data_IF_332648136305
#
_entry.id   IF_332648136305
#
_cell.length_a   1.000
_cell.length_b   1.000
_cell.length_c   1.000
_cell.angle_alpha   90.00
_cell.angle_beta   90.00
_cell.angle_gamma   90.00
#
_symmetry.space_group_name_H-M   'P 1'
#
loop_
_entity.id
_entity.type
_entity.pdbx_description
1 polymer ?
#
# COMPACT_ATOMS: atom_id res chain seq x y z
N UNK A 1 -41.40 66.46 26.67
CA UNK A 1 -40.13 66.15 28.25
C UNK A 1 -38.80 67.03 27.64
N UNK A 2 -38.91 68.23 28.63
CA UNK A 2 -37.76 69.18 27.71
C UNK A 2 -36.95 69.93 29.29
N UNK A 3 -37.51 69.67 30.26
CA UNK A 3 -37.54 70.96 31.50
C UNK A 3 -37.01 70.16 32.42
N UNK A 4 -36.07 69.24 32.46
CA UNK A 4 -35.93 68.70 33.69
C UNK A 4 -34.14 68.53 33.70
N UNK A 5 -33.51 68.93 32.89
CA UNK A 5 -31.45 69.31 32.91
C UNK A 5 -31.56 70.83 32.97
N UNK A 6 -32.37 71.58 32.97
CA UNK A 6 -32.44 73.22 33.56
C UNK A 6 -32.65 72.90 34.65
N UNK A 7 -33.92 72.73 35.33
CA UNK A 7 -34.05 72.32 36.65
C UNK A 7 -33.41 71.85 37.46
N UNK A 8 -32.38 70.79 37.30
CA UNK A 8 -31.06 70.40 38.01
C UNK A 8 -29.68 71.09 38.17
N UNK A 9 -29.84 71.82 36.78
CA UNK A 9 -28.83 72.64 36.74
C UNK A 9 -28.90 74.31 37.41
N UNK A 10 -29.81 74.87 37.84
CA UNK A 10 -30.66 75.91 38.50
C UNK A 10 -30.63 75.74 39.55
N UNK A 11 -30.30 74.16 40.46
CA UNK A 11 -30.40 73.85 42.10
C UNK A 11 -29.22 73.76 42.07
N UNK A 12 -28.06 72.85 41.44
CA UNK A 12 -27.08 73.17 41.76
C UNK A 12 -26.24 74.53 41.89
N UNK A 13 -26.41 75.56 40.93
CA UNK A 13 -26.03 76.61 41.20
C UNK A 13 -26.41 77.43 42.38
N UNK A 14 -27.76 77.26 42.91
CA UNK A 14 -28.63 78.03 43.60
C UNK A 14 -27.42 77.52 44.90
N UNK A 15 -27.38 75.72 44.98
CA UNK A 15 -26.52 75.33 46.27
C UNK A 15 -25.69 76.23 46.79
N UNK A 16 -24.55 76.46 45.25
CA UNK A 16 -23.31 76.83 45.81
C UNK A 16 -23.15 78.09 45.98
N UNK A 17 -24.25 79.37 45.37
CA UNK A 17 -24.36 80.49 45.43
C UNK A 17 -24.81 80.45 47.42
N UNK A 18 -25.63 79.82 47.19
CA UNK A 18 -26.03 79.75 48.81
C UNK A 18 -25.10 79.34 49.98
N UNK A 19 -23.88 78.23 49.65
CA UNK A 19 -22.93 77.94 50.60
C UNK A 19 -21.71 78.74 50.56
N UNK A 20 -21.37 79.72 49.29
CA UNK A 20 -20.66 81.02 49.17
C UNK A 20 -21.05 82.39 49.98
N UNK A 21 -22.70 82.50 50.30
CA UNK A 21 -23.42 83.32 50.79
C UNK A 21 -23.18 83.13 52.34
N UNK A 22 -23.33 81.92 52.38
CA UNK A 22 -22.75 81.30 53.91
C UNK A 22 -21.43 81.66 55.01
N UNK A 23 -20.62 81.70 54.04
CA UNK A 23 -19.38 82.05 54.16
C UNK A 23 -18.66 83.58 54.23
N UNK A 24 -19.33 84.15 53.79
CA UNK A 24 -19.61 86.07 53.68
C UNK A 24 -20.21 86.33 54.98
N UNK A 25 -21.74 86.10 54.73
CA UNK A 25 -22.40 86.52 56.04
C UNK A 25 -21.53 86.25 57.37
N UNK A 26 -21.18 85.37 57.42
CA UNK A 26 -19.81 84.55 58.85
C UNK A 26 -18.87 85.27 59.04
N UNK A 27 -17.68 85.35 58.26
CA UNK A 27 -16.32 86.02 57.78
C UNK A 27 -16.39 87.33 57.64
N UNK A 28 -17.18 88.07 56.81
CA UNK A 28 -16.97 89.05 56.30
C UNK A 28 -17.95 89.97 57.67
N UNK A 29 -19.15 89.97 57.69
CA UNK A 29 -20.22 90.17 58.12
C UNK A 29 -20.34 90.10 59.65
N UNK A 30 -19.77 89.24 60.12
CA UNK A 30 -20.09 88.59 61.54
C UNK A 30 -21.35 88.18 61.98
N UNK A 31 -22.12 88.43 60.91
CA UNK A 31 -23.69 87.80 61.22
C UNK A 31 -23.97 85.90 60.80
N UNK A 32 -25.34 85.46 61.67
CA UNK A 32 -25.21 84.17 61.67
C UNK A 32 -26.21 84.19 60.45
N UNK A 33 -25.56 83.03 58.98
CA UNK A 33 -25.85 83.08 58.21
C UNK A 33 -27.79 81.94 58.46
N UNK A 34 -28.80 82.65 58.05
CA UNK A 34 -30.32 81.75 58.31
C UNK A 34 -30.35 81.86 57.05
N UNK A 35 -31.52 80.40 56.38
CA UNK A 35 -32.06 80.68 55.28
C UNK A 35 -32.95 81.75 55.05
N UNK A 36 -33.64 82.27 55.64
CA UNK A 36 -34.12 83.61 54.99
C UNK A 36 -33.44 84.66 54.88
N UNK A 37 -32.33 85.02 55.28
CA UNK A 37 -31.35 85.71 54.92
C UNK A 37 -30.05 85.40 53.69
N UNK A 38 -29.99 83.52 53.56
CA UNK A 38 -29.13 83.49 52.27
C UNK A 38 -30.08 83.60 51.45
N UNK A 39 -31.34 83.25 51.30
CA UNK A 39 -32.58 83.10 50.45
C UNK A 39 -32.45 84.72 49.67
N UNK A 40 -32.48 85.95 50.48
CA UNK A 40 -32.70 87.20 49.94
C UNK A 40 -31.00 87.65 49.67
N UNK A 41 -30.22 87.54 49.96
CA UNK A 41 -28.82 87.28 49.57
C UNK A 41 -28.41 86.90 48.32
N UNK A 42 -29.12 85.74 47.77
CA UNK A 42 -28.46 85.05 46.37
C UNK A 42 -29.80 85.71 45.28
N UNK A 43 -30.86 86.29 46.22
CA UNK A 43 -32.14 86.74 45.43
C UNK A 43 -32.67 85.34 44.44
N UNK A 44 -33.01 84.37 45.54
CA UNK A 44 -33.41 83.31 44.83
C UNK A 44 -34.81 82.35 45.63
N UNK A 45 -35.70 82.04 45.55
CA UNK A 45 -36.80 81.88 46.73
C UNK A 45 -36.38 79.77 46.93
N UNK A 46 -35.54 79.39 46.28
CA UNK A 46 -35.68 78.22 46.59
C UNK A 46 -35.10 77.40 47.88
N UNK A 47 -35.93 77.54 49.28
CA UNK A 47 -35.70 77.92 50.57
C UNK A 47 -35.09 76.28 50.97
N UNK A 48 -35.55 75.33 50.23
CA UNK A 48 -35.43 74.16 50.17
C UNK A 48 -33.57 73.56 49.71
N UNK A 49 -33.17 74.42 48.63
CA UNK A 49 -31.65 74.09 48.54
C UNK A 49 -30.59 74.84 49.52
N UNK A 50 -31.39 76.26 49.84
CA UNK A 50 -30.47 76.93 50.39
C UNK A 50 -30.66 76.27 51.85
N UNK A 51 -31.27 76.03 52.37
CA UNK A 51 -31.24 75.29 53.68
C UNK A 51 -30.46 74.16 53.83
N UNK A 52 -30.26 73.04 52.56
CA UNK A 52 -29.26 72.32 52.81
C UNK A 52 -27.97 73.04 52.50
N UNK A 53 -27.30 73.39 51.98
CA UNK A 53 -26.31 74.64 51.75
C UNK A 53 -25.93 75.19 53.19
N UNK A 54 -26.95 75.72 53.78
CA UNK A 54 -26.84 76.02 55.17
C UNK A 54 -26.79 74.91 56.18
N UNK A 55 -26.64 74.18 55.94
CA UNK A 55 -26.93 72.79 57.14
C UNK A 55 -25.14 72.00 56.53
N UNK A 56 -25.01 71.65 55.50
CA UNK A 56 -23.79 71.35 54.99
C UNK A 56 -22.68 72.32 55.54
N UNK A 57 -22.76 73.89 54.91
CA UNK A 57 -21.59 74.38 55.42
C UNK A 57 -21.45 74.90 57.33
N UNK A 58 -22.98 74.58 57.54
CA UNK A 58 -22.18 74.45 59.35
C UNK A 58 -21.31 73.43 59.57
N UNK A 59 -21.44 72.21 58.95
CA UNK A 59 -20.97 70.65 59.15
C UNK A 59 -19.27 70.61 58.78
N UNK A 60 -19.28 71.56 57.75
CA UNK A 60 -18.13 71.79 57.52
C UNK A 60 -17.11 72.74 58.17
N UNK A 61 -17.53 73.42 58.68
CA UNK A 61 -16.53 74.49 59.02
C UNK A 61 -16.47 74.65 60.41
N UNK A 62 -17.60 73.68 60.92
CA UNK A 62 -17.75 73.09 62.57
C UNK A 62 -17.78 74.47 63.50
N UNK A 63 -19.47 75.03 63.10
CA UNK A 63 -19.97 75.92 63.35
C UNK A 63 -19.94 75.90 64.93
N UNK A 64 -20.31 74.70 65.27
CA UNK A 64 -20.59 75.17 66.96
C UNK A 64 -18.94 75.07 67.89
N UNK A 65 -18.31 74.61 66.95
CA UNK A 65 -16.99 74.73 68.09
C UNK A 65 -16.46 76.55 67.31
N UNK A 66 -16.92 76.90 66.36
CA UNK A 66 -17.07 78.56 65.93
C UNK A 66 -17.57 79.35 66.89
N UNK A 67 -18.42 78.96 67.50
CA UNK A 67 -20.21 79.40 68.19
C UNK A 67 -19.43 79.63 69.90
N UNK A 68 -18.49 78.53 70.10
CA UNK A 68 -18.18 78.16 71.56
C UNK A 68 -16.65 79.04 71.67
N UNK A 69 -15.95 79.10 70.28
CA UNK A 69 -14.67 80.20 70.31
C UNK A 69 -14.84 81.56 70.61
N UNK A 70 -16.27 82.04 70.18
CA UNK A 70 -16.52 83.30 69.98
C UNK A 70 -17.19 83.49 70.82
N UNK A 71 -18.44 82.61 71.96
CA UNK A 71 -18.25 82.65 73.69
C UNK A 71 -17.10 83.29 74.32
N UNK A 72 -16.54 82.15 74.15
CA UNK A 72 -15.12 82.17 74.80
C UNK A 72 -14.12 83.46 74.86
N UNK A 73 -14.36 84.58 74.00
CA UNK A 73 -13.73 85.02 72.88
C UNK A 73 -14.39 86.43 73.74
N UNK A 74 -16.04 86.42 73.21
CA UNK A 74 -16.84 87.57 74.40
C UNK A 74 -16.75 87.84 75.57
N UNK A 75 -16.72 86.25 76.40
CA UNK A 75 -16.61 86.40 77.60
C UNK A 75 -15.13 86.50 78.50
N UNK A 76 -14.12 87.12 77.72
CA UNK A 76 -12.61 87.36 78.27
C UNK A 76 -12.74 88.74 78.08
N UNK A 77 -13.79 89.55 78.05
CA UNK A 77 -13.97 91.38 78.25
C UNK A 77 -14.65 92.18 79.67
N UNK A 78 -14.39 91.15 80.56
CA UNK A 78 -14.87 91.43 81.93
C UNK A 78 -14.38 90.95 82.99
N UNK A 79 -12.81 91.72 83.32
CA UNK A 79 -12.18 91.63 84.34
C UNK A 79 -13.06 92.58 85.58
N UNK A 80 -12.69 92.80 86.69
CA UNK A 80 -11.62 92.06 87.41
C UNK A 80 -12.02 91.68 88.67
N UNK A 81 -11.33 90.59 89.21
CA UNK A 81 -10.90 90.99 90.57
C UNK A 81 -9.50 90.09 91.18
N UNK A 82 -8.47 90.63 91.53
CA UNK A 82 -7.55 90.96 92.42
C UNK A 82 -7.28 90.36 93.57
N UNK A 83 -6.13 90.09 93.79
CA UNK A 83 -5.66 89.28 95.57
C UNK A 83 -5.56 87.67 95.10
N UNK A 84 -4.58 86.88 95.26
CA UNK A 84 -3.03 87.81 95.70
C UNK A 84 -2.41 86.39 95.35
N UNK A 85 -0.93 87.21 95.15
CA UNK A 85 0.23 87.00 95.01
C UNK A 85 0.93 85.34 95.89
N UNK A 86 0.17 84.54 94.78
CA UNK A 86 1.84 82.62 95.06
C UNK A 86 2.88 83.44 96.28
N UNK A 87 3.10 81.75 96.86
CA UNK A 87 4.58 81.30 96.78
C UNK A 87 3.88 80.04 96.22
N UNK A 88 4.23 79.51 94.67
CA UNK A 88 5.09 78.49 94.47
C UNK A 88 5.27 78.01 93.12
N UNK A 89 4.76 78.99 92.25
CA UNK A 89 5.28 79.09 90.71
C UNK A 89 6.12 78.00 90.29
N UNK A 90 6.96 78.59 91.27
CA UNK A 90 8.71 77.98 90.99
C UNK A 90 9.02 76.43 90.75
N UNK A 91 8.47 75.89 92.15
CA UNK A 91 7.69 74.63 92.33
C UNK A 91 6.74 73.78 91.77
N UNK A 92 5.88 74.32 91.06
CA UNK A 92 4.22 73.13 90.26
C UNK A 92 5.34 73.83 89.04
N UNK A 93 6.22 74.41 88.53
CA UNK A 93 6.41 74.70 87.00
C UNK A 93 7.88 73.69 87.40
N UNK A 94 8.52 73.21 88.12
CA UNK A 94 9.66 72.42 88.48
C UNK A 94 9.17 70.78 88.51
N UNK A 95 8.45 71.07 89.19
CA UNK A 95 7.51 69.66 89.26
C UNK A 95 6.80 68.94 87.73
N UNK A 96 5.93 70.19 86.82
CA UNK A 96 5.49 70.44 85.24
C UNK A 96 6.34 69.54 85.04
N UNK A 97 7.62 70.41 84.80
CA UNK A 97 9.13 70.11 83.97
C UNK A 97 9.13 68.70 84.68
N UNK A 98 9.42 68.24 85.62
CA UNK A 98 10.34 66.69 86.12
C UNK A 98 8.93 66.20 85.72
N UNK A 99 8.18 66.04 85.29
CA UNK A 99 6.91 65.30 84.72
C UNK A 99 6.58 65.10 83.76
N UNK A 100 6.73 66.17 82.53
CA UNK A 100 6.70 66.01 81.37
C UNK A 100 8.20 65.28 80.61
N UNK A 101 9.00 65.54 81.49
CA UNK A 101 10.67 64.86 81.58
C UNK A 101 10.76 63.64 81.75
N UNK A 102 9.62 62.67 82.80
CA UNK A 102 9.37 61.60 82.70
C UNK A 102 8.29 60.95 81.56
N UNK A 103 7.76 61.79 81.35
CA UNK A 103 6.36 61.99 80.38
C UNK A 103 7.64 61.29 78.89
N UNK A 104 8.13 62.34 78.31
CA UNK A 104 8.77 62.48 77.15
C UNK A 104 10.17 61.07 77.74
N UNK A 105 10.50 60.65 78.70
CA UNK A 105 11.51 59.62 78.45
C UNK A 105 10.92 58.41 78.53
N UNK A 106 9.47 58.13 79.05
CA UNK A 106 8.99 57.29 78.93
C UNK A 106 8.39 56.61 77.38
N UNK A 107 8.04 57.59 76.79
CA UNK A 107 7.37 57.94 75.32
C UNK A 107 8.47 57.81 74.49
N UNK A 108 9.39 57.87 74.35
CA UNK A 108 11.04 57.77 74.05
C UNK A 108 11.40 56.12 74.15
N UNK A 109 10.88 55.47 75.25
CA UNK A 109 11.20 54.40 75.39
C UNK A 109 10.49 53.42 74.65
N UNK A 110 8.89 53.89 75.09
CA UNK A 110 7.73 53.40 74.47
C UNK A 110 8.29 52.68 72.90
N UNK A 111 8.21 54.31 72.41
CA UNK A 111 9.32 54.40 70.54
C UNK A 111 10.37 53.36 70.54
N UNK A 112 11.40 53.41 71.40
CA UNK A 112 11.91 52.63 71.42
C UNK A 112 11.60 51.00 71.42
N UNK A 113 11.23 50.81 71.87
CA UNK A 113 10.64 49.41 72.39
C UNK A 113 9.79 48.79 71.05
N UNK A 114 8.66 49.89 70.51
CA UNK A 114 8.20 49.62 68.88
C UNK A 114 8.79 49.26 67.69
N UNK A 115 9.83 50.65 68.29
CA UNK A 115 11.21 50.30 66.66
C UNK A 115 11.52 49.16 66.97
N UNK A 116 11.94 48.57 68.06
CA UNK A 116 12.78 47.35 67.85
C UNK A 116 11.97 45.97 68.17
N UNK A 117 10.80 46.06 68.09
CA UNK A 117 9.58 45.38 67.65
C UNK A 117 9.52 45.26 66.43
N UNK A 118 9.21 46.14 65.84
CA UNK A 118 9.10 46.52 64.47
C UNK A 118 10.94 46.09 63.78
N UNK A 119 11.69 46.08 63.93
CA UNK A 119 12.99 45.76 63.86
C UNK A 119 12.88 44.39 63.30
N UNK A 120 12.46 43.46 64.48
CA UNK A 120 12.60 42.18 64.83
C UNK A 120 11.45 41.72 63.97
N UNK A 121 10.56 42.23 63.70
CA UNK A 121 9.16 41.62 62.63
C UNK A 121 9.77 42.01 60.71
N UNK A 122 10.59 42.91 60.97
CA UNK A 122 11.24 42.57 59.36
C UNK A 122 12.12 42.39 59.42
N UNK A 123 13.04 41.72 60.41
CA UNK A 123 14.33 40.99 60.23
C UNK A 123 13.46 39.55 59.89
N UNK A 124 12.54 39.25 60.78
CA UNK A 124 11.60 37.64 60.38
C UNK A 124 10.73 37.81 59.04
N UNK A 125 10.75 38.57 58.66
CA UNK A 125 9.78 38.70 57.36
C UNK A 125 11.00 38.89 56.16
N UNK A 126 11.61 39.37 56.12
CA UNK A 126 13.27 39.02 55.11
C UNK A 126 13.78 37.84 55.35
N UNK A 127 13.94 37.52 56.46
CA UNK A 127 14.30 36.04 56.67
C UNK A 127 13.35 35.27 55.82
N UNK A 128 12.46 35.13 56.53
CA UNK A 128 11.36 34.35 55.53
C UNK A 128 11.37 34.38 53.95
N UNK A 129 11.40 35.51 53.46
CA UNK A 129 11.42 36.29 52.19
C UNK A 129 12.56 35.83 51.46
N UNK A 130 13.81 35.76 52.32
CA UNK A 130 14.83 35.05 51.47
C UNK A 130 14.53 33.63 51.44
N UNK A 131 14.24 32.43 52.68
CA UNK A 131 14.40 31.54 52.32
C UNK A 131 13.33 31.26 51.30
N UNK A 132 12.01 31.50 50.86
CA UNK A 132 11.18 31.27 49.93
C UNK A 132 11.80 31.98 48.49
N UNK A 133 12.79 32.70 48.39
CA UNK A 133 13.31 32.99 47.09
C UNK A 133 14.56 31.63 46.83
N UNK A 134 15.34 31.14 48.11
CA UNK A 134 16.24 30.29 48.01
C UNK A 134 15.45 28.86 47.38
N UNK A 135 14.08 28.26 48.30
CA UNK A 135 13.52 27.38 47.55
C UNK A 135 12.78 27.53 46.29
N UNK A 136 12.39 28.56 46.07
CA UNK A 136 11.83 28.74 44.37
C UNK A 136 12.81 28.89 43.48
N UNK A 137 14.27 28.83 43.98
CA UNK A 137 15.11 29.04 43.22
C UNK A 137 15.81 27.43 43.13
N UNK A 138 16.10 26.54 43.63
CA UNK A 138 15.99 25.13 43.85
C UNK A 138 14.81 24.59 42.75
N UNK A 139 13.82 24.51 43.21
CA UNK A 139 12.74 24.16 42.27
C UNK A 139 12.70 24.40 40.83
N UNK A 140 13.19 25.79 40.78
CA UNK A 140 13.77 26.14 39.79
C UNK A 140 14.46 25.57 38.66
N UNK A 141 15.69 25.34 39.47
CA UNK A 141 16.97 24.45 39.16
C UNK A 141 16.62 22.62 39.10
N UNK A 142 15.96 22.44 39.74
CA UNK A 142 15.48 20.92 39.60
C UNK A 142 14.74 21.10 38.19
N UNK A 143 13.58 21.40 38.22
CA UNK A 143 12.95 21.84 37.00
C UNK A 143 13.41 22.53 35.95
N UNK A 144 14.28 22.53 35.48
CA UNK A 144 15.10 23.19 34.10
C UNK A 144 15.90 21.56 34.27
N UNK A 145 16.81 21.32 34.62
CA UNK A 145 17.85 20.07 35.05
C UNK A 145 16.67 18.61 34.31
N UNK A 146 15.48 18.84 35.07
CA UNK A 146 14.48 17.51 34.55
C UNK A 146 14.08 17.87 33.24
N UNK A 147 13.83 18.97 32.27
CA UNK A 147 13.22 19.50 31.34
C UNK A 147 14.57 19.35 30.20
N UNK A 148 15.86 19.84 30.71
CA UNK A 148 17.27 19.38 29.87
C UNK A 148 17.15 18.06 29.77
N UNK A 149 17.23 17.15 30.91
CA UNK A 149 17.51 15.52 30.51
C UNK A 149 15.83 15.31 29.88
N UNK A 150 15.02 15.44 29.65
CA UNK A 150 13.89 15.04 28.74
C UNK A 150 14.14 15.56 27.21
N UNK A 151 14.46 16.55 26.96
CA UNK A 151 15.24 17.44 25.53
C UNK A 151 15.97 16.17 25.33
N UNK A 152 17.21 16.20 26.10
CA UNK A 152 18.10 15.12 25.48
C UNK A 152 17.83 14.05 25.39
N UNK A 153 16.71 13.32 26.21
CA UNK A 153 16.33 11.69 26.01
C UNK A 153 15.32 12.00 24.45
N UNK A 154 14.47 12.59 24.30
CA UNK A 154 14.05 13.41 23.04
C UNK A 154 14.96 13.22 22.16
N UNK A 155 15.99 14.07 22.23
CA UNK A 155 16.80 13.74 21.30
C UNK A 155 17.40 12.61 20.61
N UNK A 156 17.94 11.56 21.47
CA UNK A 156 18.87 10.49 21.22
C UNK A 156 17.16 9.57 20.64
N UNK A 157 16.06 9.95 20.79
CA UNK A 157 14.94 9.01 20.51
C UNK A 157 14.62 9.25 19.03
N UNK A 158 14.42 10.64 18.43
CA UNK A 158 14.73 11.08 17.03
C UNK A 158 15.81 10.61 16.86
N UNK A 159 16.87 10.74 16.98
CA UNK A 159 18.13 10.71 16.54
C UNK A 159 18.12 8.81 15.74
N UNK A 160 17.64 8.00 17.03
CA UNK A 160 17.53 6.46 16.48
C UNK A 160 16.56 6.17 15.65
N UNK A 161 15.34 7.13 15.44
CA UNK A 161 14.35 6.91 14.60
C UNK A 161 14.62 7.24 13.44
N UNK A 162 15.26 8.25 13.22
CA UNK A 162 15.69 8.57 11.77
C UNK A 162 16.86 8.09 11.38
N UNK A 163 17.87 7.24 12.24
CA UNK A 163 18.61 6.09 12.11
C UNK A 163 17.59 4.94 11.50
N UNK A 164 16.77 4.61 11.53
CA UNK A 164 15.97 3.20 11.83
C UNK A 164 15.13 3.45 10.25
N UNK A 165 14.76 5.23 10.52
CA UNK A 165 14.19 5.20 9.07
C UNK A 165 14.78 5.34 7.79
N UNK A 166 16.14 5.49 7.74
CA UNK A 166 17.10 5.78 6.35
C UNK A 166 17.32 4.28 6.49
N UNK A 167 17.83 3.21 7.80
CA UNK A 167 17.90 2.16 7.25
C UNK A 167 16.91 1.13 6.29
N UNK A 168 15.56 1.63 6.90
CA UNK A 168 14.30 0.85 6.42
C UNK A 168 14.24 1.57 5.04
N UNK A 169 14.30 2.67 4.60
CA UNK A 169 14.72 3.14 3.12
C UNK A 169 15.51 2.72 2.15
N UNK A 170 16.56 2.22 2.63
CA UNK A 170 17.94 1.65 2.00
C UNK A 170 17.66 0.30 2.08
N UNK A 171 16.63 -0.33 2.55
CA UNK A 171 16.07 -1.80 2.50
C UNK A 171 15.15 -1.60 1.44
N UNK A 172 14.49 -0.97 1.66
CA UNK A 172 13.17 -0.68 0.59
C UNK A 172 14.29 -0.73 -1.03
N UNK A 173 15.06 0.35 -1.24
CA UNK A 173 15.66 0.79 -2.17
C UNK A 173 16.15 -0.48 -2.74
N UNK A 174 16.71 -1.26 -1.80
CA UNK A 174 17.35 -2.49 -2.32
C UNK A 174 16.82 -3.72 -3.16
N UNK A 175 15.55 -4.10 -2.34
CA UNK A 175 14.09 -4.92 -2.68
C UNK A 175 14.03 -4.31 -3.71
N UNK A 176 13.32 -3.32 -3.70
CA UNK A 176 12.82 -2.57 -5.50
C UNK A 176 14.26 -3.01 -6.92
N UNK A 177 15.39 -3.26 -6.26
CA UNK A 177 16.53 -3.04 -7.36
C UNK A 177 16.30 -4.60 -7.15
N UNK A 178 16.34 -5.36 -6.28
CA UNK A 178 16.77 -6.92 -6.80
C UNK A 178 14.95 -7.14 -7.31
N UNK A 179 13.83 -7.02 -7.48
CA UNK A 179 12.82 -7.22 -7.96
C UNK A 179 12.86 -6.27 -9.26
N UNK A 180 13.07 -5.37 -9.40
CA UNK A 180 14.07 -4.82 -10.89
C UNK A 180 14.51 -6.18 -11.87
N UNK A 181 15.86 -6.75 -11.35
CA UNK A 181 16.45 -7.59 -11.79
C UNK A 181 16.08 -8.87 -11.62
N UNK A 182 15.02 -9.17 -11.24
CA UNK A 182 14.40 -10.20 -11.29
C UNK A 182 13.04 -10.34 -12.34
N UNK A 183 12.22 -9.58 -12.52
CA UNK A 183 11.67 -8.87 -13.57
C UNK A 183 12.95 -8.93 -14.95
N UNK A 184 13.43 -8.74 -15.13
CA UNK A 184 14.41 -8.71 -16.23
C UNK A 184 14.95 -10.26 -16.90
N UNK A 185 15.67 -10.78 -15.39
CA UNK A 185 15.67 -12.21 -15.63
C UNK A 185 14.62 -13.30 -15.89
N UNK A 186 13.27 -12.75 -15.45
CA UNK A 186 12.67 -13.74 -15.69
C UNK A 186 11.76 -13.25 -17.07
N UNK A 187 11.85 -12.26 -17.88
CA UNK A 187 11.79 -11.67 -19.38
C UNK A 187 13.01 -12.22 -20.05
N UNK A 188 13.97 -12.55 -19.42
CA UNK A 188 15.24 -13.16 -20.05
C UNK A 188 14.57 -14.80 -20.60
N UNK A 189 14.32 -15.57 -19.70
CA UNK A 189 14.14 -16.65 -19.31
C UNK A 189 12.83 -17.34 -20.42
N UNK A 190 11.78 -15.80 -20.57
CA UNK A 190 10.68 -16.16 -21.20
C UNK A 190 11.32 -16.12 -22.81
N UNK A 191 11.94 -15.14 -23.01
CA UNK A 191 12.79 -15.08 -24.78
C UNK A 191 13.51 -16.67 -24.97
N UNK A 192 14.02 -17.48 -24.32
CA UNK A 192 15.04 -18.36 -24.35
C UNK A 192 14.04 -19.60 -24.49
N UNK A 193 12.78 -19.57 -23.87
CA UNK A 193 11.77 -20.61 -23.94
C UNK A 193 11.21 -20.40 -25.02
N UNK A 194 10.56 -19.05 -25.24
CA UNK A 194 10.54 -18.96 -26.75
C UNK A 194 11.02 -19.40 -28.10
N UNK A 195 12.55 -19.54 -27.70
CA UNK A 195 13.22 -19.36 -28.66
C UNK A 195 13.55 -20.83 -29.00
N UNK A 196 14.01 -21.17 -28.11
CA UNK A 196 13.85 -23.47 -27.70
C UNK A 196 12.46 -23.98 -28.07
N UNK A 197 11.10 -23.38 -27.92
CA UNK A 197 9.87 -23.56 -28.60
C UNK A 197 9.99 -23.46 -29.86
N UNK A 198 10.59 -22.62 -30.62
CA UNK A 198 10.59 -21.95 -32.20
C UNK A 198 11.55 -23.14 -32.70
N UNK A 199 12.77 -23.19 -32.32
CA UNK A 199 13.78 -24.34 -32.48
C UNK A 199 13.43 -25.79 -32.52
N UNK A 200 12.11 -25.82 -31.41
CA UNK A 200 12.03 -27.69 -31.29
C UNK A 200 10.55 -27.91 -32.48
N UNK A 201 10.49 -26.64 -32.91
CA UNK A 201 9.06 -26.51 -34.16
C UNK A 201 9.61 -26.70 -34.86
N UNK A 202 10.57 -25.94 -35.47
CA UNK A 202 11.43 -26.05 -36.93
C UNK A 202 11.94 -27.70 -37.03
N UNK A 203 12.53 -27.77 -35.82
CA UNK A 203 13.25 -29.32 -35.97
C UNK A 203 11.64 -30.23 -36.08
N UNK A 204 10.72 -30.43 -35.62
CA UNK A 204 9.55 -31.22 -35.70
C UNK A 204 9.10 -31.07 -37.57
N UNK A 205 8.90 -30.08 -38.14
CA UNK A 205 8.59 -29.73 -39.10
C UNK A 205 9.62 -30.46 -40.25
N UNK A 206 11.49 -30.03 -39.88
CA UNK A 206 12.33 -30.81 -40.77
C UNK A 206 12.41 -32.24 -40.87
N UNK A 207 11.91 -32.72 -39.23
CA UNK A 207 11.91 -34.15 -39.32
C UNK A 207 10.64 -34.99 -39.99
N UNK A 208 9.59 -34.19 -39.93
CA UNK A 208 8.01 -34.08 -40.84
C UNK A 208 8.42 -34.51 -42.44
N UNK A 209 9.23 -33.38 -42.95
CA UNK A 209 9.54 -33.45 -44.39
C UNK A 209 10.25 -33.99 -44.80
N UNK A 210 11.76 -34.94 -44.00
CA UNK A 210 12.08 -35.92 -43.96
C UNK A 210 11.57 -37.06 -44.29
N UNK A 211 10.33 -37.82 -43.37
CA UNK A 211 10.08 -38.13 -43.61
C UNK A 211 8.68 -38.97 -44.07
N UNK A 212 8.54 -37.70 -44.73
CA UNK A 212 7.31 -37.47 -46.14
C UNK A 212 8.65 -37.71 -47.17
N UNK A 213 9.75 -37.26 -47.25
CA UNK A 213 10.73 -37.32 -48.26
C UNK A 213 10.96 -39.04 -48.31
N UNK A 214 11.17 -39.29 -47.89
CA UNK A 214 11.34 -41.28 -47.21
C UNK A 214 9.83 -41.73 -47.61
N UNK A 215 9.02 -41.74 -47.28
CA UNK A 215 7.88 -42.57 -47.96
C UNK A 215 8.08 -42.17 -48.95
N UNK A 216 7.64 -41.35 -50.02
CA UNK A 216 7.21 -40.63 -51.55
C UNK A 216 8.34 -41.59 -52.37
N UNK A 217 9.78 -41.92 -51.50
CA UNK A 217 10.43 -42.55 -52.10
C UNK A 217 10.34 -44.18 -52.07
N UNK A 218 10.18 -44.02 -50.72
CA UNK A 218 9.67 -46.32 -50.49
C UNK A 218 8.28 -46.60 -51.87
N UNK A 219 7.25 -44.94 -51.56
CA UNK A 219 5.98 -45.55 -52.28
C UNK A 219 6.51 -45.80 -53.94
N UNK A 220 7.70 -44.46 -54.78
CA UNK A 220 8.01 -44.98 -55.62
C UNK A 220 9.04 -46.09 -56.12
N UNK A 221 9.83 -46.45 -55.71
CA UNK A 221 10.63 -47.74 -55.49
C UNK A 221 9.34 -49.30 -55.36
N UNK A 222 8.33 -48.86 -54.21
CA UNK A 222 7.82 -50.45 -54.39
C UNK A 222 6.99 -49.59 -55.81
N UNK A 223 6.65 -48.91 -55.92
CA UNK A 223 5.68 -48.93 -57.19
C UNK A 223 6.10 -49.32 -58.90
N UNK A 224 7.42 -49.14 -58.75
CA UNK A 224 8.59 -49.06 -59.73
C UNK A 224 8.69 -50.65 -59.71
N UNK A 225 9.14 -51.26 -58.59
CA UNK A 225 8.91 -53.00 -58.48
C UNK A 225 7.73 -53.71 -58.94
N UNK A 226 6.48 -53.08 -58.57
CA UNK A 226 5.66 -53.79 -58.85
C UNK A 226 5.13 -53.79 -60.50
N UNK A 227 5.49 -52.07 -61.06
CA UNK A 227 5.55 -52.38 -62.43
C UNK A 227 6.50 -53.27 -63.19
N UNK A 228 7.77 -53.83 -62.84
CA UNK A 228 8.22 -54.93 -63.21
C UNK A 228 8.18 -56.13 -62.65
N UNK A 229 7.54 -56.26 -61.98
CA UNK A 229 6.98 -57.98 -61.47
C UNK A 229 5.88 -58.09 -62.87
N UNK A 230 5.13 -56.61 -62.58
CA UNK A 230 3.66 -57.03 -63.74
C UNK A 230 4.42 -57.09 -65.33
N UNK A 231 5.43 -56.44 -65.94
CA UNK A 231 6.36 -56.53 -67.16
C UNK A 231 6.89 -58.30 -67.25
N UNK A 232 7.78 -58.52 -66.17
CA UNK A 232 7.93 -59.75 -65.90
C UNK A 232 7.39 -60.87 -66.30
N UNK A 233 5.60 -61.00 -65.10
CA UNK A 233 4.58 -61.72 -65.67
C UNK A 233 4.31 -61.73 -67.17
N UNK A 234 4.21 -60.42 -67.75
CA UNK A 234 3.50 -60.48 -69.14
C UNK A 234 4.60 -61.28 -70.17
N UNK A 235 5.90 -60.46 -70.10
CA UNK A 235 7.04 -61.56 -70.39
C UNK A 235 7.02 -62.94 -70.63
N UNK A 236 6.36 -63.39 -69.07
CA UNK A 236 6.84 -64.83 -68.97
C UNK A 236 5.13 -65.57 -69.62
N UNK A 237 4.27 -64.79 -69.45
CA UNK A 237 2.96 -65.19 -70.14
C UNK A 237 2.99 -65.38 -71.43
N UNK A 238 3.42 -64.42 -72.54
CA UNK A 238 3.73 -64.08 -73.68
C UNK A 238 4.63 -65.24 -74.33
N UNK A 239 5.96 -65.68 -73.89
CA UNK A 239 6.48 -66.55 -73.86
C UNK A 239 6.40 -67.81 -73.85
N UNK A 240 5.17 -68.25 -72.78
CA UNK A 240 4.51 -69.52 -72.76
C UNK A 240 3.39 -69.77 -74.03
N UNK A 241 2.81 -68.67 -74.09
CA UNK A 241 2.00 -68.49 -75.12
C UNK A 241 2.47 -68.53 -76.30
N UNK A 242 3.85 -68.40 -76.87
CA UNK A 242 4.51 -68.54 -78.18
C UNK A 242 4.89 -70.59 -77.90
N UNK A 243 5.38 -70.82 -76.89
CA UNK A 243 5.79 -72.13 -76.56
C UNK A 243 4.97 -72.94 -76.61
N UNK A 244 3.12 -72.75 -76.39
CA UNK A 244 1.66 -73.30 -76.51
C UNK A 244 1.64 -73.60 -78.05
N UNK A 245 1.37 -72.47 -78.80
CA UNK A 245 1.43 -72.30 -80.31
C UNK A 245 2.23 -73.01 -80.96
N UNK A 246 4.03 -73.20 -80.65
CA UNK A 246 4.54 -73.96 -81.15
C UNK A 246 4.35 -75.43 -81.01
N UNK A 247 3.85 -76.27 -80.07
CA UNK A 247 3.84 -77.12 -79.70
C UNK A 247 2.96 -77.64 -79.96
N UNK A 248 1.16 -76.75 -80.55
CA UNK A 248 0.42 -76.86 -81.03
C UNK A 248 0.75 -77.37 -82.63
N UNK A 249 1.00 -76.64 -83.17
CA UNK A 249 1.67 -76.63 -84.45
C UNK A 249 2.76 -77.62 -85.03
N UNK A 250 3.48 -78.05 -83.73
CA UNK A 250 4.29 -79.32 -83.85
C UNK A 250 3.01 -80.32 -84.00
N UNK A 251 2.36 -80.44 -82.73
CA UNK A 251 1.29 -81.64 -83.03
C UNK A 251 0.46 -81.75 -84.13
N UNK A 252 -0.14 -80.97 -84.97
CA UNK A 252 -0.98 -80.75 -85.93
C UNK A 252 0.06 -81.21 -87.00
N UNK A 253 1.64 -80.58 -87.11
CA UNK A 253 2.19 -81.60 -88.03
C UNK A 253 2.29 -82.88 -88.03
N UNK A 254 2.14 -83.56 -86.98
CA UNK A 254 2.29 -84.81 -86.81
C UNK A 254 1.01 -85.81 -86.93
N UNK A 255 0.16 -84.81 -86.84
CA UNK A 255 -1.25 -85.74 -86.98
C UNK A 255 -1.18 -86.37 -88.11
N UNK A 256 -0.97 -85.58 -89.45
CA UNK A 256 -1.20 -86.64 -90.59
C UNK A 256 0.27 -87.68 -90.66
N UNK A 257 1.26 -87.51 -89.83
CA UNK A 257 2.31 -88.69 -89.88
C UNK A 257 1.32 -89.76 -89.16
N UNK A 258 1.22 -89.40 -87.92
CA UNK A 258 0.23 -90.24 -86.82
C UNK A 258 -1.06 -90.81 -87.89
N UNK A 259 -1.91 -90.69 -88.76
CA UNK A 259 -2.71 -91.06 -89.46
C UNK A 259 -2.38 -92.01 -90.36
N UNK A 260 -1.42 -91.67 -91.05
CA UNK A 260 -0.39 -92.29 -92.32
C UNK A 260 -0.02 -93.40 -91.19
N UNK A 261 0.55 -93.19 -90.71
CA UNK A 261 1.44 -94.35 -89.63
C UNK A 261 -0.01 -95.66 -89.32
N UNK A 262 -1.02 -95.48 -89.00
CA UNK A 262 -2.49 -95.68 -88.50
C UNK A 262 -2.83 -96.64 -89.72
N UNK A 263 -2.66 -95.74 -90.85
CA UNK A 263 -3.04 -96.40 -92.16
C UNK A 263 -2.18 -97.50 -93.00
N UNK A 264 -1.28 -97.63 -93.06
CA UNK A 264 0.02 -97.96 -92.87
C UNK A 264 -0.16 -99.47 -91.92
N UNK A 265 -0.23 -99.38 -90.53
CA UNK A 265 -0.49 -100.21 -89.47
C UNK A 265 -1.93 -101.19 -90.19
N UNK A 266 -3.13 -101.00 -90.42
CA UNK A 266 -4.23 -101.03 -90.89
C UNK A 266 -4.04 -102.02 -92.41
N UNK A 267 -3.14 -101.70 -93.40
CA UNK A 267 -2.85 -102.29 -94.53
C UNK A 267 -1.70 -103.18 -94.08
N UNK A 268 -0.93 -103.38 -93.23
CA UNK A 268 0.14 -104.42 -92.77
C UNK A 268 -0.79 -105.53 -91.79
N UNK A 269 -1.92 -104.91 -91.12
CA UNK A 269 -3.10 -106.05 -90.58
C UNK A 269 -3.57 -106.75 -92.27
N UNK A 270 -4.51 -106.03 -92.56
CA UNK A 270 -4.63 -106.72 -94.09
C UNK A 270 -3.85 -107.74 -94.65
N UNK A 271 -2.95 -107.03 -94.83
CA UNK A 271 -1.75 -108.11 -95.75
C UNK A 271 -1.37 -108.90 -94.89
N UNK A 272 -1.55 -109.22 -93.83
CA UNK A 272 -1.34 -109.91 -92.69
C UNK A 272 -2.09 -111.11 -92.77
N UNK A 273 -3.74 -111.23 -92.71
CA UNK A 273 -4.81 -111.61 -93.20
C UNK A 273 -4.89 -112.36 -93.90
N UNK A 274 -4.77 -111.52 -95.22
CA UNK A 274 -4.58 -111.70 -96.89
C UNK A 274 -3.10 -113.33 -96.36
N UNK A 275 -2.69 -113.01 -96.04
CA UNK A 275 -1.33 -113.88 -96.34
C UNK A 275 -2.05 -115.18 -95.56
N UNK A 276 -2.22 -114.87 -94.32
CA UNK A 276 -2.66 -116.18 -93.51
C UNK A 276 -3.86 -116.87 -94.26
N UNK A 277 -4.65 -116.19 -95.03
CA UNK A 277 -5.75 -116.82 -95.87
C UNK A 277 -5.02 -117.90 -96.77
N UNK A 278 -4.02 -117.05 -97.72
CA UNK A 278 -3.13 -117.71 -98.76
C UNK A 278 -2.47 -118.60 -98.19
N UNK A 279 -2.41 -118.57 -97.12
CA UNK A 279 -1.28 -119.38 -97.01
C UNK A 279 -2.26 -120.87 -96.00
N UNK A 280 -3.78 -120.33 -95.67
CA UNK A 280 -4.49 -121.54 -95.71
C UNK A 280 -5.22 -122.39 -97.09
N UNK A 281 -5.13 -121.28 -97.59
CA UNK A 281 -5.93 -121.61 -99.42
C UNK A 281 -4.61 -122.32 -99.90
N UNK A 282 -3.27 -122.04 -99.88
CA UNK A 282 -1.97 -123.08 -100.32
C UNK A 282 -2.07 -124.04 -99.89
N UNK A 283 -1.79 -124.18 -98.42
CA UNK A 283 -2.07 -125.20 -97.85
C UNK A 283 -3.01 -126.50 -98.04
N UNK A 284 -4.77 -125.65 -98.60
CA UNK A 284 -5.67 -126.44 -98.95
C UNK A 284 -5.27 -127.08 -100.52
N UNK A 285 -4.66 -126.25 -101.26
CA UNK A 285 -4.34 -126.37 -102.59
C UNK A 285 -3.19 -127.53 -102.54
N UNK A 286 -2.01 -127.47 -101.77
CA UNK A 286 -1.37 -128.64 -101.63
C UNK A 286 -1.75 -130.12 -101.03
N UNK A 287 -2.56 -129.61 -100.13
CA UNK A 287 -3.49 -130.88 -99.39
C UNK A 287 -4.18 -131.58 -100.68
N UNK A 288 -4.92 -130.63 -101.65
CA UNK A 288 -5.48 -131.17 -102.82
C UNK A 288 -4.82 -131.68 -103.64
N UNK A 289 -3.70 -131.18 -103.98
CA UNK A 289 -2.77 -131.28 -105.38
C UNK A 289 -1.98 -133.07 -104.58
N UNK A 290 -1.50 -133.31 -103.55
CA UNK A 290 -1.45 -134.44 -102.61
C UNK A 290 -2.48 -135.70 -102.64
N UNK A 291 -3.58 -135.09 -102.71
CA UNK A 291 -4.89 -135.60 -103.36
C UNK A 291 -5.07 -135.76 -104.36
N UNK A 292 -4.39 -135.36 -105.37
CA UNK A 292 -4.86 -135.28 -106.96
C UNK A 292 -3.64 -136.00 -108.17
N UNK A 293 -2.28 -136.07 -107.13
CA UNK A 293 -1.70 -137.11 -108.02
C UNK A 293 -0.75 -138.19 -106.90
N UNK A 294 -1.07 -139.37 -107.12
CA UNK A 294 -0.82 -140.40 -106.44
C UNK A 294 -0.79 -140.97 -107.88
N UNK A 295 0.26 -141.95 -108.25
CA UNK A 295 1.41 -142.51 -107.61
C UNK A 295 2.86 -142.22 -108.64
N UNK A 296 4.24 -142.83 -107.39
CA UNK A 296 5.63 -143.45 -108.44
C UNK A 296 6.83 -142.66 -108.77
N UNK A 297 7.58 -142.84 -108.02
CA UNK A 297 8.78 -142.77 -108.04
C UNK A 297 9.57 -141.51 -108.09
N UNK A 298 10.71 -141.23 -107.80
CA UNK A 298 12.04 -141.74 -107.33
C UNK A 298 13.45 -140.62 -106.80
N UNK A 299 13.96 -140.54 -106.12
CA UNK A 299 15.60 -139.82 -106.73
C UNK A 299 15.34 -138.84 -106.22
N UNK A 300 16.79 -137.96 -105.75
CA UNK A 300 17.66 -137.73 -104.80
C UNK A 300 18.53 -136.81 -104.77
N UNK A 301 18.95 -136.23 -103.95
CA UNK A 301 19.79 -135.13 -104.23
C UNK A 301 19.44 -133.30 -104.15
N UNK A 302 19.85 -132.93 -103.00
CA UNK A 302 21.77 -132.40 -103.00
C UNK A 302 21.30 -131.00 -102.10
N UNK A 303 22.37 -130.39 -101.55
CA UNK A 303 23.03 -129.43 -100.84
C UNK A 303 22.27 -128.61 -99.37
N UNK A 304 22.83 -128.57 -98.57
CA UNK A 304 23.65 -127.28 -98.07
C UNK A 304 22.94 -125.87 -98.14
N UNK A 305 23.81 -124.65 -97.33
CA UNK A 305 23.74 -124.67 -95.67
C UNK A 305 23.46 -123.51 -95.56
N UNK A 306 23.82 -122.90 -94.55
CA UNK A 306 24.37 -121.96 -93.58
C UNK A 306 23.83 -120.67 -93.18
N UNK A 307 24.17 -120.06 -92.31
CA UNK A 307 24.26 -118.44 -92.17
C UNK A 307 23.52 -117.16 -92.12
N UNK A 308 22.99 -116.35 -91.96
CA UNK A 308 23.68 -115.58 -90.41
C UNK A 308 22.90 -115.34 -89.24
N UNK A 309 23.47 -115.30 -87.77
CA UNK A 309 24.23 -113.49 -87.39
C UNK A 309 23.36 -112.65 -87.51
N UNK A 310 23.21 -111.53 -86.88
CA UNK A 310 23.91 -110.77 -85.67
C UNK A 310 22.73 -109.89 -85.27
N UNK A 311 22.96 -109.42 -84.18
CA UNK A 311 23.20 -107.77 -83.50
C UNK A 311 21.74 -106.80 -83.62
#
# INVERSE_FOLDING_TARGET
MENEPRKKRDAVETYNLAYQACGELWFAERITPTVLLVCERIHKKHTAVVGRAVKAWKEDVGFEDLLHRRRLEAGRSSEPSKGTIEPDFGQAVAELYRKAKIQVLQELQDRANELEQERLHLHEETAAARNAQETMAKEWAAYRLGTEREIETLRTRVAELTRSFQEQGRALERLTMERENLLLDAARFQEDQAASRRGLETLKEAYQAELCRWQERFDQDHDWHLRRIAEEKEVLRTGLQAQLEQLTARIQSLEPEAARAAELRWEIKLRADDIARLRQENASLQRRRLERVSPATGSREERLPGFWRRR
#
